data_IF_620668469528
#
_entry.id   IF_620668469528
#
_cell.length_a   1.000
_cell.length_b   1.000
_cell.length_c   1.000
_cell.angle_alpha   90.00
_cell.angle_beta   90.00
_cell.angle_gamma   90.00
#
_symmetry.space_group_name_H-M   'P 1'
#
loop_
_entity.id
_entity.type
_entity.pdbx_description
1 polymer ?
#
# COMPACT_ATOMS: atom_id res chain seq x y z
N UNK A 1 7.49 11.11 11.80
CA UNK A 1 7.17 12.04 10.24
C UNK A 1 8.16 13.08 10.26
N UNK A 2 8.38 13.94 11.32
CA UNK A 2 8.76 15.22 10.88
C UNK A 2 10.21 15.30 10.50
N UNK A 3 11.53 14.11 10.17
CA UNK A 3 12.18 13.84 9.46
C UNK A 3 12.45 13.93 8.12
N UNK A 4 11.05 13.39 7.75
CA UNK A 4 11.34 13.07 5.70
C UNK A 4 10.62 14.16 5.40
N UNK A 5 10.14 15.24 6.25
CA UNK A 5 9.71 16.45 5.72
C UNK A 5 10.58 17.55 5.61
N UNK A 6 11.97 17.18 6.87
CA UNK A 6 13.07 17.90 6.34
C UNK A 6 13.95 17.31 5.76
N UNK A 7 14.19 15.76 4.98
CA UNK A 7 14.98 15.61 4.13
C UNK A 7 14.26 16.39 2.85
N UNK A 8 12.68 16.42 2.87
CA UNK A 8 12.44 16.73 1.83
C UNK A 8 12.62 18.53 1.32
N UNK A 9 12.63 19.10 2.77
CA UNK A 9 13.32 20.52 2.71
C UNK A 9 14.51 20.93 2.04
N UNK A 10 15.29 19.66 2.72
CA UNK A 10 16.69 19.89 2.47
C UNK A 10 16.86 19.62 1.03
N UNK A 11 15.83 18.53 0.39
CA UNK A 11 16.46 18.12 -1.05
C UNK A 11 15.77 19.68 -2.12
N UNK A 12 14.73 19.92 -1.83
CA UNK A 12 14.48 21.23 -2.58
C UNK A 12 15.16 22.13 -2.22
N UNK A 13 16.23 22.59 -0.98
CA UNK A 13 17.30 23.80 -0.76
C UNK A 13 18.33 23.40 -2.10
N UNK A 14 18.85 22.07 -2.10
CA UNK A 14 20.22 21.54 -2.16
C UNK A 14 19.57 21.40 -3.90
N UNK A 15 18.38 21.05 -4.54
CA UNK A 15 18.10 20.92 -5.99
C UNK A 15 17.89 19.32 -6.26
N UNK A 16 18.78 18.36 -4.90
CA UNK A 16 17.99 16.95 -5.03
C UNK A 16 16.61 16.59 -5.04
N UNK A 17 16.12 16.98 -6.31
CA UNK A 17 14.55 16.87 -6.44
C UNK A 17 13.94 15.62 -6.18
N UNK A 18 14.57 14.23 -6.78
CA UNK A 18 14.62 12.90 -6.74
C UNK A 18 14.48 12.41 -5.16
N UNK A 19 15.60 13.33 -4.17
CA UNK A 19 15.60 12.41 -3.12
C UNK A 19 14.37 12.94 -2.37
N UNK A 20 14.03 14.46 -2.34
CA UNK A 20 12.94 15.79 -2.19
C UNK A 20 11.35 14.69 -1.70
N UNK A 21 11.23 14.20 -3.26
CA UNK A 21 10.04 13.77 -3.83
C UNK A 21 10.36 12.27 -3.07
N UNK A 22 11.30 11.31 -3.24
CA UNK A 22 11.31 10.17 -2.24
C UNK A 22 11.04 10.18 -1.08
N UNK A 23 11.61 11.34 -0.47
CA UNK A 23 11.21 11.80 1.21
C UNK A 23 9.55 11.75 1.22
N UNK A 24 8.85 12.70 0.26
CA UNK A 24 7.63 13.02 0.18
C UNK A 24 6.66 12.05 0.51
N UNK A 25 7.08 10.63 -0.97
CA UNK A 25 6.02 9.41 -1.14
C UNK A 25 6.40 8.92 0.16
N UNK A 26 7.47 8.82 0.87
CA UNK A 26 7.56 7.59 2.47
C UNK A 26 6.83 8.78 3.38
N UNK A 27 6.77 9.92 3.48
CA UNK A 27 6.08 10.59 4.02
C UNK A 27 4.31 10.52 3.98
N UNK A 28 3.46 10.20 3.16
CA UNK A 28 2.51 10.13 2.69
C UNK A 28 2.13 9.09 2.68
N UNK A 29 3.18 7.96 2.37
CA UNK A 29 2.39 6.06 2.75
C UNK A 29 2.37 5.77 4.29
N UNK A 30 3.34 6.59 5.56
CA UNK A 30 3.44 6.22 6.68
C UNK A 30 2.62 7.15 7.07
N UNK A 31 1.98 8.36 7.02
CA UNK A 31 0.83 9.04 7.23
C UNK A 31 -0.59 8.26 6.91
N UNK A 32 -0.82 7.73 5.92
CA UNK A 32 -1.72 6.66 5.53
C UNK A 32 -1.79 5.50 6.37
N UNK A 33 -0.54 4.69 6.60
CA UNK A 33 -0.69 3.55 7.05
C UNK A 33 -0.54 3.58 8.25
N UNK A 34 -0.37 4.30 8.89
CA UNK A 34 -0.51 4.50 10.74
C UNK A 34 -2.04 4.66 11.13
N UNK A 35 -2.75 5.53 9.67
CA UNK A 35 -4.31 5.75 10.25
C UNK A 35 -3.74 6.69 11.32
N UNK A 36 -3.03 7.86 11.94
CA UNK A 36 -3.05 8.53 13.15
C UNK A 36 -3.71 10.24 12.64
N UNK A 37 -4.01 10.38 10.74
CA UNK A 37 -4.33 11.34 10.53
C UNK A 37 -5.49 11.60 10.36
N UNK A 38 -6.16 12.64 10.11
CA UNK A 38 -7.79 12.72 9.43
C UNK A 38 -7.67 12.10 8.04
N UNK A 39 -8.26 11.73 7.67
CA UNK A 39 -8.41 11.56 5.96
C UNK A 39 -8.62 12.53 5.21
N UNK A 40 -9.11 13.50 5.59
CA UNK A 40 -9.13 14.69 4.72
C UNK A 40 -8.07 15.17 4.38
N UNK A 41 -7.12 15.62 5.45
CA UNK A 41 -5.65 15.92 5.65
C UNK A 41 -4.72 15.19 5.20
N UNK A 42 -4.55 13.68 5.14
CA UNK A 42 -3.92 12.64 4.27
C UNK A 42 -4.45 13.13 2.66
N UNK A 43 -5.79 13.24 2.51
CA UNK A 43 -5.85 13.62 1.18
C UNK A 43 -5.58 15.07 0.39
N UNK A 44 -4.86 15.99 1.39
CA UNK A 44 -4.97 17.46 0.96
C UNK A 44 -3.29 16.93 0.77
N UNK A 45 -2.53 16.69 1.72
CA UNK A 45 -1.10 16.23 1.56
C UNK A 45 -1.07 15.35 0.11
N UNK A 46 -1.61 14.29 -0.33
CA UNK A 46 -1.41 13.73 -1.34
C UNK A 46 -1.66 14.38 -2.47
N UNK A 47 -2.61 15.31 -2.69
CA UNK A 47 -2.63 16.54 -3.72
C UNK A 47 -1.52 16.84 -3.45
N UNK A 48 -1.22 17.65 -2.83
CA UNK A 48 -0.12 18.63 -2.74
C UNK A 48 1.11 18.28 -3.39
N UNK A 49 1.70 17.13 -2.44
CA UNK A 49 2.98 16.82 -3.04
C UNK A 49 2.91 15.88 -4.24
N UNK A 50 1.39 15.08 -4.84
CA UNK A 50 1.36 15.09 -6.09
C UNK A 50 1.20 16.05 -7.17
N UNK A 51 0.96 17.27 -7.13
CA UNK A 51 0.77 18.23 -8.25
C UNK A 51 2.32 18.47 -8.65
N UNK A 52 3.09 18.92 -7.27
CA UNK A 52 4.85 18.88 -6.78
C UNK A 52 5.40 17.66 -8.03
N UNK A 53 5.16 16.22 -7.72
CA UNK A 53 5.90 15.35 -8.31
C UNK A 53 5.64 15.22 -10.15
N UNK A 54 4.48 15.78 -10.11
CA UNK A 54 4.52 16.34 -11.73
C UNK A 54 4.95 17.49 -12.19
N UNK A 55 4.97 18.46 -11.44
CA UNK A 55 6.06 19.73 -11.87
C UNK A 55 7.34 19.50 -11.89
N UNK A 56 7.89 18.55 -10.89
CA UNK A 56 9.18 18.16 -11.41
C UNK A 56 9.57 17.11 -11.63
N UNK A 57 8.47 16.25 -12.46
CA UNK A 57 8.31 15.14 -13.09
C UNK A 57 8.90 14.07 -13.25
N UNK A 58 8.38 13.91 -11.50
CA UNK A 58 8.86 12.89 -10.98
C UNK A 58 7.97 12.09 -10.71
N UNK A 59 7.54 11.55 -12.08
CA UNK A 59 6.16 10.88 -12.30
C UNK A 59 6.41 9.19 -11.68
N UNK A 60 7.62 8.47 -11.42
CA UNK A 60 7.48 7.36 -10.63
C UNK A 60 7.05 7.15 -9.24
N UNK A 61 7.64 8.62 -8.72
CA UNK A 61 7.00 8.83 -7.56
C UNK A 61 5.27 9.20 -7.10
N UNK A 62 5.03 9.79 -8.25
CA UNK A 62 3.71 10.06 -8.38
C UNK A 62 2.82 8.68 -9.07
N UNK A 63 2.81 8.16 -9.84
CA UNK A 63 2.36 6.86 -9.91
C UNK A 63 2.44 5.85 -8.50
N UNK A 64 3.27 6.23 -7.48
CA UNK A 64 3.35 5.28 -6.41
C UNK A 64 2.38 6.16 -5.36
N UNK A 65 1.96 7.45 -5.25
CA UNK A 65 0.94 7.81 -5.08
C UNK A 65 -0.57 7.51 -5.09
N UNK A 66 -0.58 7.60 -5.96
CA UNK A 66 -1.87 7.19 -7.41
C UNK A 66 -2.85 6.31 -6.03
N UNK A 67 -2.44 4.58 -6.00
CA UNK A 67 -3.23 4.17 -5.24
C UNK A 67 -3.59 4.52 -4.13
N UNK A 68 -2.77 5.19 -3.24
CA UNK A 68 -3.05 5.89 -1.97
C UNK A 68 -3.86 7.10 -2.17
N UNK A 69 -4.21 7.64 -3.07
CA UNK A 69 -5.17 8.48 -3.30
C UNK A 69 -6.45 8.12 -3.51
N UNK A 70 -6.53 7.02 -4.39
CA UNK A 70 -7.68 6.34 -4.57
C UNK A 70 -8.30 5.79 -3.22
N UNK A 71 -7.43 4.66 -2.67
CA UNK A 71 -7.75 4.26 -1.24
C UNK A 71 -8.74 5.48 -0.45
N UNK A 72 -7.99 6.75 0.00
CA UNK A 72 -8.28 7.93 0.53
C UNK A 72 -9.40 8.63 -0.36
N UNK A 73 -9.57 8.50 -1.27
CA UNK A 73 -11.07 9.36 -1.74
C UNK A 73 -12.58 8.17 -1.78
N UNK A 74 -11.83 6.94 -2.04
CA UNK A 74 -13.03 6.07 -1.67
C UNK A 74 -13.22 6.02 -0.23
N UNK A 75 -12.36 5.93 0.95
CA UNK A 75 -13.03 5.98 2.04
C UNK A 75 -13.59 7.70 2.59
N UNK A 76 -13.44 8.37 1.75
CA UNK A 76 -13.97 9.90 2.07
C UNK A 76 -15.36 9.98 1.28
N UNK A 77 -15.78 9.10 0.53
CA UNK A 77 -17.39 8.75 -0.39
C UNK A 77 -18.28 8.66 0.75
N UNK A 78 -19.31 9.24 -0.27
CA UNK A 78 -20.38 9.70 0.82
C UNK A 78 -21.18 8.17 0.69
N UNK A 79 -21.81 8.29 1.80
CA UNK A 79 -22.88 6.55 2.62
C UNK A 79 -23.63 6.82 0.68
N UNK A 80 -23.48 5.03 0.33
CA UNK A 80 -24.04 4.74 -0.75
C UNK A 80 -22.91 4.84 -2.38
N UNK A 81 -21.82 5.58 -2.17
CA UNK A 81 -21.46 5.70 -3.25
C UNK A 81 -20.31 3.99 -3.33
N UNK A 82 -20.41 3.47 -4.78
CA UNK A 82 -19.35 2.04 -4.61
C UNK A 82 -18.50 2.66 -4.70
N UNK A 83 -16.90 1.92 -4.23
CA UNK A 83 -15.54 2.33 -4.05
C UNK A 83 -15.41 2.08 -5.70
N UNK A 84 -14.30 2.75 -6.02
CA UNK A 84 -13.99 2.46 -7.55
C UNK A 84 -12.08 1.58 -7.41
N UNK A 85 -12.57 0.39 -7.45
CA UNK A 85 -11.27 -0.66 -7.24
C UNK A 85 -9.72 -0.79 -8.12
N UNK A 86 -8.71 -0.57 -7.59
CA UNK A 86 -7.54 -1.24 -8.41
C UNK A 86 -7.90 -1.82 -9.84
N UNK A 87 -7.34 -1.34 -10.49
CA UNK A 87 -7.48 -2.70 -12.21
C UNK A 87 -9.19 -2.30 -12.68
N UNK A 88 -9.94 -1.34 -12.36
CA UNK A 88 -11.24 -0.88 -12.58
C UNK A 88 -10.76 0.25 -13.31
N UNK A 89 -10.32 1.30 -13.01
CA UNK A 89 -9.81 2.40 -13.63
C UNK A 89 -8.87 2.33 -14.17
N UNK A 90 -9.09 3.18 -14.97
CA UNK A 90 -8.30 3.26 -16.81
C UNK A 90 -6.57 3.94 -16.58
N UNK A 91 -6.62 4.56 -15.60
CA UNK A 91 -5.76 5.32 -15.46
C UNK A 91 -4.90 4.25 -14.49
N UNK A 92 -4.83 3.31 -13.71
CA UNK A 92 -4.30 2.53 -12.61
C UNK A 92 -3.83 1.61 -13.61
N UNK A 93 -5.04 1.02 -14.74
CA UNK A 93 -4.46 0.36 -16.18
C UNK A 93 -3.22 0.50 -16.85
N UNK A 94 -3.32 2.00 -17.10
CA UNK A 94 -2.18 2.45 -18.05
C UNK A 94 -0.85 2.35 -17.09
N UNK A 95 -0.96 2.54 -15.78
CA UNK A 95 0.12 2.57 -14.76
C UNK A 95 0.92 1.12 -14.95
N UNK A 96 0.12 0.44 -14.23
CA UNK A 96 0.49 -1.24 -13.95
C UNK A 96 0.98 -1.60 -15.79
N UNK A 97 0.12 -1.42 -16.97
CA UNK A 97 0.60 -1.64 -18.37
C UNK A 97 2.17 -1.10 -18.49
N UNK A 98 2.51 0.78 -17.94
CA UNK A 98 3.55 0.95 -17.95
C UNK A 98 4.76 -0.08 -17.03
N UNK A 99 4.58 -0.39 -15.75
CA UNK A 99 4.98 -0.62 -14.65
C UNK A 99 5.61 -1.85 -15.36
N UNK A 100 4.71 -3.05 -16.34
CA UNK A 100 5.46 -4.26 -17.21
C UNK A 100 5.87 -3.91 -17.79
N UNK A 101 5.59 -2.76 -18.86
CA UNK A 101 6.59 -2.76 -19.93
C UNK A 101 8.14 -1.99 -19.80
N UNK A 102 8.38 -1.17 -18.57
CA UNK A 102 9.44 -0.58 -18.10
C UNK A 102 10.01 -1.95 -17.14
N UNK A 103 9.48 -3.27 -16.93
CA UNK A 103 10.07 -3.94 -15.78
C UNK A 103 10.30 -3.25 -14.80
N UNK A 104 9.45 -2.32 -13.62
CA UNK A 104 9.59 -1.66 -12.66
C UNK A 104 8.39 -2.29 -11.86
N UNK A 105 9.01 -3.69 -11.29
CA UNK A 105 8.12 -4.71 -10.47
C UNK A 105 7.90 -4.09 -9.36
N UNK A 106 8.58 -3.42 -8.87
CA UNK A 106 8.30 -2.74 -7.20
C UNK A 106 6.87 -1.74 -7.50
N UNK A 107 7.12 -1.02 -9.06
CA UNK A 107 6.26 -0.17 -8.60
C UNK A 107 4.83 -1.06 -8.87
N UNK A 108 4.83 -1.80 -9.96
CA UNK A 108 3.17 -2.95 -9.65
C UNK A 108 3.28 -3.35 -8.39
N UNK A 109 4.40 -4.17 -7.78
CA UNK A 109 3.80 -4.53 -6.33
C UNK A 109 3.56 -3.57 -5.38
N UNK A 110 3.59 -2.28 -5.39
CA UNK A 110 3.04 -0.88 -4.67
C UNK A 110 1.66 -0.93 -4.90
N UNK A 111 1.59 -0.96 -6.41
CA UNK A 111 -0.01 -0.86 -6.90
C UNK A 111 -1.00 -1.84 -6.30
N UNK A 112 -0.30 -3.29 -6.42
CA UNK A 112 -1.68 -4.46 -5.70
C UNK A 112 -1.28 -4.19 -4.49
N UNK A 113 -0.46 -3.27 -3.28
CA UNK A 113 -0.50 -3.93 -2.28
C UNK A 113 -1.59 -2.79 -1.76
N UNK A 114 -1.71 -1.68 -2.39
CA UNK A 114 -2.58 -0.73 -1.58
C UNK A 114 -4.05 -1.07 -2.29
N UNK A 115 -4.04 -2.16 -3.51
CA UNK A 115 -5.49 -2.77 -4.05
C UNK A 115 -5.95 -3.93 -3.47
N UNK A 116 -5.00 -4.48 -2.22
CA UNK A 116 -5.39 -5.28 -1.16
C UNK A 116 -6.10 -4.70 -0.33
N UNK A 117 -5.21 -3.77 0.29
CA UNK A 117 -5.82 -2.92 1.14
C UNK A 117 -7.32 -2.58 1.00
N UNK A 118 -7.66 -1.76 -0.41
CA UNK A 118 -9.18 -1.01 -0.64
C UNK A 118 -9.77 -2.44 -0.86
N UNK A 119 -9.56 -3.37 -1.38
CA UNK A 119 -10.48 -4.66 -1.55
C UNK A 119 -11.00 -5.29 -0.24
N UNK A 120 -9.82 -5.59 0.54
CA UNK A 120 -10.29 -5.79 2.11
C UNK A 120 -11.11 -4.89 2.76
N UNK A 121 -10.25 -3.82 2.65
CA UNK A 121 -11.30 -2.34 3.59
C UNK A 121 -12.95 -2.58 3.08
N UNK A 122 -13.18 -2.64 1.93
CA UNK A 122 -14.77 -2.89 1.27
C UNK A 122 -15.05 -4.08 1.28
N UNK A 123 -14.34 -5.35 1.59
CA UNK A 123 -15.22 -6.18 1.75
C UNK A 123 -15.25 -7.30 0.77
N UNK A 124 -14.48 -6.87 -0.85
CA UNK A 124 -14.27 -7.53 -1.81
C UNK A 124 -13.10 -8.28 -1.50
N UNK A 125 -12.78 -9.48 -0.89
CA UNK A 125 -12.18 -10.42 -0.32
C UNK A 125 -11.46 -11.58 -1.57
N UNK A 126 -12.08 -11.82 -2.38
CA UNK A 126 -12.14 -12.73 -3.63
C UNK A 126 -10.93 -11.66 -4.52
N UNK A 127 -12.09 -10.57 -4.40
CA UNK A 127 -10.50 -9.16 -5.61
C UNK A 127 -9.11 -9.11 -4.57
N UNK A 128 -9.38 -9.42 -3.54
CA UNK A 128 -8.37 -9.06 -2.73
C UNK A 128 -7.19 -10.35 -2.28
N UNK A 129 -7.86 -11.64 -2.52
CA UNK A 129 -7.24 -12.47 -2.38
C UNK A 129 -6.31 -12.61 -3.39
N UNK A 130 -7.07 -12.36 -5.09
CA UNK A 130 -6.43 -12.15 -6.56
C UNK A 130 -5.32 -11.35 -6.28
N UNK A 131 -5.45 -9.93 -6.34
CA UNK A 131 -4.57 -9.21 -5.93
C UNK A 131 -3.26 -9.48 -5.23
N UNK A 132 -3.79 -10.14 -3.67
CA UNK A 132 -2.53 -10.63 -3.26
C UNK A 132 -1.39 -11.71 -4.25
N UNK A 133 -2.08 -12.81 -5.17
CA UNK A 133 -1.84 -13.56 -5.77
C UNK A 133 -0.48 -12.82 -7.18
N UNK A 134 -1.59 -12.06 -7.37
CA UNK A 134 -0.59 -11.17 -8.68
C UNK A 134 0.63 -10.55 -7.78
N UNK A 135 0.50 -10.01 -6.82
CA UNK A 135 1.71 -9.29 -6.26
C UNK A 135 2.72 -10.24 -6.03
N UNK A 136 2.22 -11.37 -5.60
CA UNK A 136 3.22 -12.26 -4.96
C UNK A 136 4.10 -12.80 -6.00
N UNK A 137 3.42 -13.03 -7.20
CA UNK A 137 4.19 -13.64 -8.62
C UNK A 137 5.25 -12.66 -9.04
N UNK A 138 4.94 -11.39 -8.54
CA UNK A 138 6.23 -10.40 -9.37
C UNK A 138 6.91 -10.42 -8.06
N UNK A 139 6.55 -10.05 -7.01
CA UNK A 139 7.81 -10.51 -5.56
C UNK A 139 8.47 -11.30 -5.72
N UNK A 140 8.53 -12.48 -6.23
CA UNK A 140 9.17 -13.63 -6.09
C UNK A 140 10.39 -13.51 -7.48
N UNK A 141 10.06 -12.23 -8.35
CA UNK A 141 11.35 -11.87 -8.82
C UNK A 141 11.90 -11.02 -8.70
N UNK A 142 12.01 -10.21 -7.62
CA UNK A 142 12.54 -9.03 -6.48
C UNK A 142 13.13 -9.48 -5.38
N UNK A 143 14.04 -8.72 -4.66
CA UNK A 143 15.09 -9.01 -3.72
C UNK A 143 13.90 -8.16 -3.05
N UNK A 144 13.11 -8.93 -1.66
CA UNK A 144 12.81 -8.58 -0.23
C UNK A 144 13.14 -7.16 0.21
N UNK A 145 12.55 -5.70 -0.33
CA UNK A 145 13.74 -4.56 -0.04
C UNK A 145 12.50 -3.76 0.17
N UNK A 146 11.41 -3.73 0.66
CA UNK A 146 10.00 -2.53 1.06
C UNK A 146 10.04 -2.97 2.58
N UNK A 147 9.73 -1.39 2.66
CA UNK A 147 10.05 -1.68 4.70
C UNK A 147 8.21 -1.53 5.05
N UNK A 148 7.65 -2.02 4.42
CA UNK A 148 6.32 -1.95 4.20
C UNK A 148 5.74 -3.24 4.34
N UNK A 149 6.69 -4.41 4.63
CA UNK A 149 6.35 -5.79 4.62
C UNK A 149 5.40 -6.33 6.06
N UNK A 150 5.41 -5.72 6.91
CA UNK A 150 4.74 -5.89 8.34
C UNK A 150 3.32 -5.25 8.09
N UNK A 151 3.52 -4.61 6.76
CA UNK A 151 1.70 -3.63 6.43
C UNK A 151 1.38 -5.28 5.52
N UNK A 152 2.14 -5.31 4.33
CA UNK A 152 1.67 -6.43 3.75
C UNK A 152 0.86 -7.92 4.08
N UNK A 153 2.12 -8.89 4.85
CA UNK A 153 2.16 -9.47 6.05
C UNK A 153 0.44 -9.65 5.99
N UNK A 154 0.20 -8.55 7.08
CA UNK A 154 -0.84 -8.11 7.95
C UNK A 154 -1.92 -8.04 6.88
N UNK A 155 -2.54 -7.10 5.97
CA UNK A 155 -3.14 -7.36 4.85
C UNK A 155 -3.60 -8.51 4.44
N UNK A 156 -2.40 -9.11 3.93
CA UNK A 156 -2.89 -10.46 3.36
C UNK A 156 -3.36 -11.26 4.61
N UNK A 157 -2.58 -11.86 5.69
CA UNK A 157 -3.33 -12.85 6.37
C UNK A 157 -4.92 -12.38 6.95
N UNK A 158 -5.03 -11.42 6.75
CA UNK A 158 -6.65 -11.02 7.10
C UNK A 158 -7.50 -10.92 5.81
N UNK A 159 -6.69 -10.88 4.69
CA UNK A 159 -7.68 -11.36 3.57
C UNK A 159 -7.92 -13.04 3.44
N UNK A 160 -7.06 -13.53 3.36
CA UNK A 160 -7.16 -15.07 3.87
C UNK A 160 -7.75 -15.56 4.98
N UNK A 161 -7.79 -15.14 5.95
CA UNK A 161 -8.88 -15.45 7.20
C UNK A 161 -10.12 -15.03 6.71
N UNK A 162 -10.24 -13.67 6.07
CA UNK A 162 -11.68 -13.38 5.63
C UNK A 162 -12.26 -15.09 4.16
N UNK A 163 -11.05 -15.08 3.41
CA UNK A 163 -11.71 -16.15 2.50
C UNK A 163 -11.88 -17.16 3.08
N UNK A 164 -11.10 -17.82 4.30
CA UNK A 164 -11.22 -19.03 5.16
C UNK A 164 -12.40 -19.20 5.44
N UNK A 165 -13.19 -18.16 6.24
CA UNK A 165 -14.22 -18.36 7.02
C UNK A 165 -15.19 -18.26 5.46
N UNK A 166 -15.18 -17.34 4.60
CA UNK A 166 -16.37 -17.86 4.00
C UNK A 166 -16.25 -19.23 3.28
N UNK A 167 -15.44 -19.27 2.54
CA UNK A 167 -15.46 -21.00 1.91
C UNK A 167 -14.59 -21.88 2.94
N UNK A 168 -14.25 -22.30 4.18
CA UNK A 168 -13.79 -22.94 4.80
C UNK A 168 -12.48 -24.30 4.25
N UNK A 169 -12.29 -23.32 3.40
CA UNK A 169 -10.81 -24.42 3.02
C UNK A 169 -9.91 -23.84 3.29
N UNK A 170 -9.25 -24.83 2.97
CA UNK A 170 -7.88 -25.26 3.78
C UNK A 170 -6.38 -24.72 3.22
N UNK A 171 -6.74 -24.32 2.02
CA UNK A 171 -5.91 -23.37 1.68
C UNK A 171 -5.22 -21.99 1.95
N UNK A 172 -6.41 -21.43 2.62
CA UNK A 172 -6.73 -20.42 2.98
C UNK A 172 -5.96 -20.05 4.12
N UNK A 173 -6.30 -21.26 5.48
CA UNK A 173 -5.74 -21.02 6.67
C UNK A 173 -4.60 -21.28 6.54
N UNK A 174 -4.12 -22.44 5.99
CA UNK A 174 -2.64 -22.48 5.73
C UNK A 174 -1.57 -21.01 5.10
N UNK A 175 -2.77 -20.57 4.34
CA UNK A 175 -2.14 -19.09 3.83
C UNK A 175 -2.04 -17.94 4.32
N UNK A 176 -3.10 -17.68 5.72
CA UNK A 176 -3.02 -17.24 6.81
C UNK A 176 -2.44 -17.17 7.97
N UNK A 177 -2.00 -18.52 8.04
CA UNK A 177 -1.09 -19.46 8.98
C UNK A 177 0.33 -18.87 8.90
N UNK A 178 0.65 -18.93 7.86
CA UNK A 178 1.80 -18.37 7.07
C UNK A 178 2.06 -17.05 7.11
N UNK A 179 1.21 -15.95 6.91
CA UNK A 179 1.22 -14.70 7.69
C UNK A 179 1.42 -14.33 8.64
N UNK A 180 0.58 -15.12 9.86
CA UNK A 180 0.45 -14.84 11.24
C UNK A 180 2.32 -14.94 11.59
N UNK A 181 2.63 -16.31 10.94
CA UNK A 181 4.12 -16.73 11.61
C UNK A 181 4.74 -15.55 10.86
N UNK A 182 5.00 -14.60 9.68
CA UNK A 182 5.75 -13.52 9.22
C UNK A 182 5.64 -12.43 10.54
N UNK A 183 4.28 -12.18 10.46
CA UNK A 183 3.94 -10.81 11.38
C UNK A 183 4.35 -11.02 12.80
N UNK A 184 4.38 -12.53 13.33
CA UNK A 184 5.06 -12.75 14.55
C UNK A 184 6.77 -12.53 14.59
N UNK A 185 7.32 -13.17 13.65
CA UNK A 185 8.72 -12.95 12.97
C UNK A 185 9.13 -11.65 13.68
N UNK A 186 8.62 -10.71 12.54
CA UNK A 186 8.73 -9.19 12.84
C UNK A 186 8.05 -8.24 13.88
N UNK A 187 6.98 -8.72 15.01
CA UNK A 187 6.76 -8.46 16.25
C UNK A 187 7.63 -8.76 16.73
N UNK A 188 8.55 -9.97 17.04
CA UNK A 188 10.01 -10.04 17.56
C UNK A 188 11.09 -9.19 17.56
N UNK A 189 11.11 -8.65 16.14
CA UNK A 189 12.06 -7.18 16.05
C UNK A 189 11.98 -5.95 16.09
N UNK A 190 10.39 -5.59 15.90
CA UNK A 190 9.94 -4.15 16.28
C UNK A 190 8.14 -4.15 16.21
N UNK A 191 8.07 -4.54 17.72
CA UNK A 191 6.90 -4.83 18.42
C UNK A 191 5.86 -3.58 18.31
N UNK A 192 6.25 -2.80 18.19
CA UNK A 192 5.89 -1.50 18.42
C UNK A 192 5.24 -0.54 17.00
N UNK A 193 5.40 -1.48 16.41
CA UNK A 193 4.77 -1.34 14.27
C UNK A 193 4.46 -3.47 14.41
N UNK A 194 4.54 -3.94 14.84
CA UNK A 194 3.94 -5.12 14.14
C UNK A 194 3.05 -6.08 15.25
N UNK A 195 3.22 -5.26 16.79
CA UNK A 195 2.64 -6.44 17.83
C UNK A 195 0.93 -6.53 17.70
N UNK A 196 0.14 -5.31 17.74
CA UNK A 196 -1.29 -4.48 17.67
C UNK A 196 -1.62 -5.67 16.17
N UNK A 197 -1.11 -5.52 15.02
CA UNK A 197 -1.11 -6.31 13.95
C UNK A 197 -1.38 -8.12 13.86
N UNK A 198 -0.50 -8.24 14.62
CA UNK A 198 -0.54 -9.28 15.20
C UNK A 198 -1.74 -10.05 16.47
N UNK A 199 -1.96 -9.43 17.49
CA UNK A 199 -3.15 -9.48 18.15
C UNK A 199 -3.86 -9.71 17.16
N UNK A 200 -4.77 -8.46 16.17
CA UNK A 200 -5.53 -8.62 15.47
C UNK A 200 -5.63 -9.59 14.67
N UNK A 201 -4.83 -10.28 14.24
CA UNK A 201 -4.77 -11.18 13.13
C UNK A 201 -5.02 -12.99 14.10
N UNK A 202 -4.72 -12.86 15.33
CA UNK A 202 -4.86 -13.79 16.43
C UNK A 202 -6.27 -14.11 17.02
N UNK A 203 -6.91 -13.06 16.74
CA UNK A 203 -7.77 -13.01 17.30
C UNK A 203 -9.52 -13.55 17.37
#
# INVERSE_FOLDING_TARGET
IEPLLSGYKIGMQTGDIQMAMFNAYIYLTNNFISGQRHLSIVRKDLNLFGEQMVEYKQMVMNHLILPIQQVVSNLLLSTGEPPIFVGKDEEQKRILAQASSENNRFMASQIFIFGVVEAYIFGDYELAAALVQKRREIEQKIAKKSCFYGMTEFFDGLTFLAMAHQSNDEKWILSANNSISNVERYAKICPSNCEHKLLLLQA
#
